data_IF_360277344670
#
_entry.id   IF_360277344670
#
_cell.length_a   1.000
_cell.length_b   1.000
_cell.length_c   1.000
_cell.angle_alpha   90.00
_cell.angle_beta   90.00
_cell.angle_gamma   90.00
#
_symmetry.space_group_name_H-M   'P 1'
#
loop_
_entity.id
_entity.type
_entity.pdbx_description
1 polymer ?
#
# COMPACT_ATOMS: atom_id res chain seq x y z
N UNK A 1 1.20 -27.81 -2.30
CA UNK A 1 0.30 -26.51 -3.10
C UNK A 1 -0.23 -25.27 -2.30
N UNK A 2 -0.93 -25.56 -1.11
CA UNK A 2 -0.90 -24.45 -0.12
C UNK A 2 -0.12 -23.02 -0.20
N UNK A 3 1.21 -23.94 0.00
CA UNK A 3 2.50 -22.44 -0.23
C UNK A 3 2.82 -21.77 -1.35
N UNK A 4 2.92 -22.46 -2.78
CA UNK A 4 2.73 -22.16 -3.63
C UNK A 4 1.38 -20.93 -3.53
N UNK A 5 0.55 -21.30 -3.60
CA UNK A 5 -0.91 -20.34 -3.94
C UNK A 5 -0.60 -18.94 -2.26
N UNK A 6 0.47 -19.41 -1.91
CA UNK A 6 0.61 -18.26 -0.93
C UNK A 6 1.73 -17.06 -1.36
N UNK A 7 2.74 -18.03 -1.72
CA UNK A 7 3.72 -17.15 -2.58
C UNK A 7 2.61 -15.97 -3.85
N UNK A 8 2.30 -16.94 -4.91
CA UNK A 8 1.04 -16.13 -5.80
C UNK A 8 0.24 -15.60 -5.09
N UNK A 9 -0.02 -15.28 -3.98
CA UNK A 9 -0.71 -13.97 -3.35
C UNK A 9 -0.02 -12.90 -3.30
N UNK A 10 0.93 -13.19 -2.55
CA UNK A 10 1.74 -12.42 -2.15
C UNK A 10 2.46 -11.52 -3.48
N UNK A 11 2.56 -12.08 -4.58
CA UNK A 11 2.93 -11.60 -5.41
C UNK A 11 2.07 -11.10 -6.48
N UNK A 12 0.53 -11.18 -6.39
CA UNK A 12 -0.55 -10.25 -6.72
C UNK A 12 -0.38 -9.22 -5.89
N UNK A 13 -0.34 -9.12 -4.84
CA UNK A 13 -0.57 -7.93 -3.33
C UNK A 13 0.14 -7.01 -3.82
N UNK A 14 1.28 -7.53 -4.54
CA UNK A 14 3.14 -6.94 -4.51
C UNK A 14 3.09 -6.04 -5.89
N UNK A 15 2.59 -6.98 -6.97
CA UNK A 15 1.94 -6.15 -7.79
C UNK A 15 0.69 -4.99 -7.90
N UNK A 16 -0.31 -4.95 -7.00
CA UNK A 16 -1.29 -4.38 -6.38
C UNK A 16 -0.53 -2.89 -6.20
N UNK A 17 0.35 -2.91 -5.40
CA UNK A 17 0.81 -2.24 -4.45
C UNK A 17 1.90 -1.08 -5.54
N UNK A 18 2.29 -1.85 -6.61
CA UNK A 18 3.12 -1.29 -7.67
C UNK A 18 2.16 -0.03 -8.00
N UNK A 19 1.55 -0.25 -8.01
CA UNK A 19 -0.02 0.77 -8.68
C UNK A 19 0.18 2.12 -8.14
N UNK A 20 0.93 2.55 -6.76
CA UNK A 20 1.17 3.35 -6.97
C UNK A 20 1.99 4.17 -7.47
N UNK A 21 2.85 3.86 -8.14
CA UNK A 21 3.56 4.34 -9.05
C UNK A 21 3.22 4.83 -10.39
N UNK A 22 1.68 4.89 -10.82
CA UNK A 22 1.16 5.02 -11.36
C UNK A 22 0.62 6.56 -10.89
N UNK A 23 0.70 7.35 -10.10
CA UNK A 23 0.35 8.22 -9.22
C UNK A 23 0.56 9.44 -9.96
N UNK A 24 1.76 9.83 -10.79
CA UNK A 24 2.32 10.43 -11.53
C UNK A 24 0.96 10.82 -12.90
N UNK A 25 0.00 9.94 -13.26
CA UNK A 25 -0.82 9.67 -14.10
C UNK A 25 -2.06 10.82 -13.53
N UNK A 26 -2.69 10.44 -12.09
CA UNK A 26 -3.34 10.32 -11.26
C UNK A 26 -3.10 12.21 -10.64
N UNK A 27 -1.86 12.27 -10.57
CA UNK A 27 -1.41 13.52 -10.32
C UNK A 27 -1.53 14.49 -11.48
N UNK A 28 -1.70 14.30 -13.30
CA UNK A 28 -1.49 15.06 -13.83
C UNK A 28 -3.01 15.31 -14.28
N UNK A 29 -4.04 13.94 -14.07
CA UNK A 29 -5.69 14.23 -13.64
C UNK A 29 -6.28 15.26 -12.66
N UNK A 30 -5.59 15.58 -11.95
CA UNK A 30 -6.07 16.27 -10.47
C UNK A 30 -5.23 17.98 -10.78
N UNK A 31 -4.46 17.93 -11.06
CA UNK A 31 -4.04 19.92 -11.73
C UNK A 31 -5.20 20.01 -12.79
N UNK A 32 -5.21 18.96 -13.98
CA UNK A 32 -6.48 19.25 -15.16
C UNK A 32 -8.09 19.86 -14.63
N UNK A 33 -8.59 18.65 -13.74
CA UNK A 33 -9.50 18.22 -13.60
C UNK A 33 -10.14 19.41 -12.36
N UNK A 34 -8.82 19.23 -11.13
CA UNK A 34 -9.50 19.67 -10.00
C UNK A 34 -8.64 20.98 -9.78
N UNK A 35 -7.26 21.91 -10.52
CA UNK A 35 -6.68 22.83 -10.44
C UNK A 35 -6.06 22.44 -9.01
N UNK A 36 -5.59 21.45 -8.68
CA UNK A 36 -4.35 21.33 -7.86
C UNK A 36 -2.81 22.19 -8.56
N UNK A 37 -2.09 22.91 -7.65
CA UNK A 37 -0.60 22.93 -8.01
C UNK A 37 0.13 21.91 -7.70
N UNK A 38 1.23 21.67 -8.69
CA UNK A 38 1.96 20.43 -8.34
C UNK A 38 2.78 20.72 -6.86
N UNK A 39 2.48 21.03 -6.17
CA UNK A 39 3.26 21.56 -4.77
C UNK A 39 2.33 20.57 -4.01
N UNK A 40 0.82 20.67 -4.01
CA UNK A 40 0.13 19.75 -3.53
C UNK A 40 -0.09 17.92 -3.86
N UNK A 41 0.33 17.66 -5.33
CA UNK A 41 0.31 16.66 -5.64
C UNK A 41 1.36 16.35 -5.17
N UNK A 42 2.76 16.73 -4.55
CA UNK A 42 3.97 15.99 -4.39
C UNK A 42 3.70 16.16 -3.02
N UNK A 43 3.12 16.49 -2.13
CA UNK A 43 2.65 16.73 -0.44
C UNK A 43 1.96 15.20 -0.63
N UNK A 44 0.68 14.85 -1.56
CA UNK A 44 -0.02 14.06 -1.16
C UNK A 44 1.31 12.57 -1.20
N UNK A 45 1.55 12.54 -2.81
CA UNK A 45 2.84 11.57 -2.91
C UNK A 45 3.62 10.99 -1.32
N UNK A 46 4.31 12.62 -0.84
CA UNK A 46 5.64 12.71 0.12
C UNK A 46 4.93 12.25 1.21
N UNK A 47 3.72 12.41 1.33
CA UNK A 47 2.70 11.80 2.68
C UNK A 47 2.67 10.71 2.79
N UNK A 48 2.06 10.17 1.24
CA UNK A 48 2.13 8.47 1.45
C UNK A 48 2.95 8.06 1.15
N UNK A 49 5.02 8.37 0.84
CA UNK A 49 5.53 7.48 1.14
C UNK A 49 6.36 7.71 2.72
N UNK A 50 5.72 8.51 2.89
CA UNK A 50 6.62 9.12 5.13
C UNK A 50 5.72 7.86 5.60
N UNK A 51 4.54 7.89 5.54
CA UNK A 51 3.64 6.60 5.93
C UNK A 51 3.36 5.43 5.89
N UNK A 52 3.96 4.72 4.81
CA UNK A 52 4.55 3.86 4.19
C UNK A 52 5.46 3.45 4.90
N UNK A 53 6.36 4.13 5.22
CA UNK A 53 7.80 3.93 5.39
C UNK A 53 7.91 4.22 6.85
N UNK A 54 6.90 4.70 7.73
CA UNK A 54 6.59 4.66 8.73
C UNK A 54 6.02 3.23 9.31
N UNK A 55 5.15 3.07 9.21
CA UNK A 55 3.90 1.81 9.13
C UNK A 55 4.67 0.61 8.97
N UNK A 56 5.33 1.06 7.74
CA UNK A 56 6.77 -0.42 8.02
C UNK A 56 7.12 -1.05 9.16
N UNK A 57 7.69 0.19 9.84
CA UNK A 57 8.51 0.06 11.47
C UNK A 57 7.31 -0.37 12.19
N UNK A 58 6.02 -0.50 12.31
CA UNK A 58 5.02 -0.89 13.34
C UNK A 58 4.56 -2.19 13.22
N UNK A 59 4.36 -2.89 11.80
CA UNK A 59 4.09 -3.66 11.17
C UNK A 59 4.35 -5.69 11.96
N UNK A 60 5.99 -4.98 12.25
CA UNK A 60 6.56 -6.17 13.00
C UNK A 60 6.04 -6.33 14.31
N UNK A 61 5.29 -5.09 15.26
CA UNK A 61 5.02 -5.26 16.12
C UNK A 61 3.35 -5.99 16.52
N UNK A 62 2.87 -4.83 15.40
CA UNK A 62 1.09 -5.68 15.43
C UNK A 62 1.33 -7.40 14.80
N UNK A 63 2.28 -7.87 14.15
CA UNK A 63 2.30 -9.35 13.76
C UNK A 63 2.47 -10.01 14.76
N UNK A 64 3.02 -9.63 15.55
CA UNK A 64 3.27 -10.39 16.79
C UNK A 64 2.21 -10.81 17.81
N UNK A 65 0.80 -10.26 17.28
CA UNK A 65 -0.13 -9.95 18.26
C UNK A 65 -1.47 -10.55 17.35
N UNK A 66 -1.18 -10.25 16.05
CA UNK A 66 -2.36 -10.25 15.09
C UNK A 66 -2.05 -11.59 14.42
N UNK A 67 -2.99 -11.97 13.29
CA UNK A 67 -2.86 -13.12 12.57
C UNK A 67 -2.32 -12.41 11.37
N UNK A 68 -1.35 -13.03 10.33
CA UNK A 68 -1.30 -12.40 9.05
C UNK A 68 -2.75 -12.46 8.21
N UNK A 69 -3.56 -13.19 8.25
CA UNK A 69 -4.66 -13.28 7.59
C UNK A 69 -5.30 -11.58 7.79
N UNK A 70 -5.71 -11.27 9.18
CA UNK A 70 -6.06 -10.18 9.57
C UNK A 70 -5.26 -9.26 9.37
N UNK A 71 -4.29 -9.15 9.11
CA UNK A 71 -3.01 -7.48 8.50
C UNK A 71 -3.66 -7.86 6.72
N UNK A 72 -3.51 -9.10 6.45
CA UNK A 72 -3.50 -8.90 4.84
C UNK A 72 -5.30 -8.29 4.85
N UNK A 73 -5.76 -8.67 5.13
CA UNK A 73 -7.81 -8.37 4.99
C UNK A 73 -7.44 -6.38 5.37
N UNK A 74 -7.19 -6.13 6.32
CA UNK A 74 -7.11 -4.82 6.65
C UNK A 74 -6.78 -3.68 5.87
N UNK A 75 -5.24 -4.55 5.64
CA UNK A 75 -4.32 -3.52 4.09
C UNK A 75 -5.27 -3.51 3.21
N UNK A 76 -6.05 -4.24 2.38
CA UNK A 76 -6.92 -4.52 1.56
C UNK A 76 -8.09 -3.58 1.70
N UNK A 77 -8.45 -3.72 2.67
CA UNK A 77 -9.80 -2.33 3.59
C UNK A 77 -9.33 -1.17 3.47
N UNK A 78 -8.05 -0.75 4.13
CA UNK A 78 -7.67 0.42 4.14
C UNK A 78 -7.11 0.96 3.08
N UNK A 79 -6.61 -0.14 1.74
CA UNK A 79 -6.58 0.24 0.69
C UNK A 79 -7.76 0.92 -0.54
N UNK A 80 -8.74 0.20 -0.46
CA UNK A 80 -9.57 0.43 -1.22
C UNK A 80 -10.44 1.37 -0.71
N UNK A 81 -10.96 1.55 1.22
CA UNK A 81 -11.54 2.60 1.51
C UNK A 81 -10.79 4.31 1.07
N UNK A 82 -9.34 4.29 1.10
CA UNK A 82 -8.59 5.58 0.83
C UNK A 82 -8.34 5.75 -0.90
N UNK A 83 -8.68 4.97 -1.64
CA UNK A 83 -9.22 5.00 -2.86
C UNK A 83 -10.96 5.58 -2.98
N UNK A 84 -11.44 4.92 -2.67
CA UNK A 84 -12.85 5.40 -2.81
C UNK A 84 -12.84 6.89 -1.91
N UNK A 85 -12.47 6.74 -0.62
CA UNK A 85 -12.07 8.47 -0.10
C UNK A 85 -11.92 9.24 -1.12
N UNK A 86 -11.16 9.37 -2.15
CA UNK A 86 -10.33 9.82 -2.63
C UNK A 86 -10.99 10.18 -3.98
N UNK A 87 -11.50 8.87 -4.41
CA UNK A 87 -12.74 9.71 -5.52
C UNK A 87 -14.07 9.99 -5.50
N UNK A 88 -14.42 9.81 -3.87
CA UNK A 88 -16.01 11.35 -3.18
C UNK A 88 -15.60 12.08 -2.84
N UNK A 89 -13.95 12.41 -3.45
CA UNK A 89 -13.40 13.80 -2.87
C UNK A 89 -13.74 14.77 -3.24
N UNK A 90 -14.42 14.98 -4.52
CA UNK A 90 -15.28 15.72 -5.48
C UNK A 90 -14.13 17.13 -5.50
N UNK A 91 -12.73 17.15 -5.35
CA UNK A 91 -11.58 17.92 -5.25
C UNK A 91 -10.99 18.79 -4.54
N UNK A 92 -11.00 18.18 -2.85
CA UNK A 92 -11.09 18.63 -1.75
C UNK A 92 -9.84 17.79 -1.80
N UNK A 93 -8.71 18.85 -1.66
CA UNK A 93 -7.25 18.46 -1.35
C UNK A 93 -7.11 17.73 -0.22
N UNK A 94 -7.69 17.84 1.55
CA UNK A 94 -7.43 17.30 2.47
C UNK A 94 -8.24 15.70 2.27
N UNK A 95 -8.99 15.63 1.96
CA UNK A 95 -9.80 14.02 2.04
C UNK A 95 -8.93 13.41 0.46
N UNK A 96 -8.36 14.03 -0.11
CA UNK A 96 -7.66 13.27 -0.78
C UNK A 96 -6.47 13.13 -0.60
N UNK A 97 -5.62 14.35 0.32
CA UNK A 97 -4.60 13.71 1.23
C UNK A 97 -4.56 12.78 2.41
N UNK A 98 -5.68 12.87 3.12
CA UNK A 98 -6.46 11.57 3.65
C UNK A 98 -6.36 10.36 3.38
N UNK A 99 -7.22 10.43 1.79
CA UNK A 99 -7.40 8.72 1.51
C UNK A 99 -6.43 8.67 0.94
N UNK A 100 -5.11 9.16 -0.28
CA UNK A 100 -4.08 8.59 -0.69
C UNK A 100 -3.14 8.35 0.40
N UNK A 101 -2.96 9.80 0.41
CA UNK A 101 -1.39 9.86 1.81
C UNK A 101 -1.48 8.80 2.98
N UNK A 102 -2.75 8.97 3.71
CA UNK A 102 -2.56 8.33 4.81
C UNK A 102 -2.97 7.37 5.17
N UNK A 103 -3.72 6.94 4.01
CA UNK A 103 -4.98 5.41 4.21
C UNK A 103 -3.73 4.50 3.43
N UNK A 104 -3.99 4.97 2.24
CA UNK A 104 -3.03 4.14 1.39
C UNK A 104 -1.55 4.03 1.57
N UNK A 105 -1.32 4.72 2.62
CA UNK A 105 -0.04 4.57 2.76
C UNK A 105 0.00 4.03 3.47
N UNK A 106 -0.67 3.70 4.84
CA UNK A 106 -0.87 2.58 6.02
C UNK A 106 -0.99 1.36 5.55
N UNK A 107 -2.12 1.26 4.24
CA UNK A 107 -2.25 0.29 3.59
C UNK A 107 -1.14 -0.55 2.70
N UNK A 108 -0.36 0.07 2.08
CA UNK A 108 0.59 -0.11 1.46
C UNK A 108 2.24 -0.89 2.31
N UNK A 109 2.34 0.08 3.33
CA UNK A 109 3.44 -0.23 4.31
C UNK A 109 2.42 -1.91 5.00
N UNK A 110 1.36 -2.34 5.39
CA UNK A 110 1.47 -3.31 6.25
C UNK A 110 1.24 -4.62 4.86
N UNK A 111 0.54 -4.35 3.48
CA UNK A 111 0.56 -5.20 2.58
C UNK A 111 1.73 -5.38 1.97
N UNK A 112 2.35 -4.99 2.38
CA UNK A 112 4.12 -4.76 1.60
C UNK A 112 4.91 -5.82 2.63
N UNK A 113 4.86 -5.49 4.10
CA UNK A 113 5.37 -6.41 4.77
C UNK A 113 4.99 -7.67 5.19
N UNK A 114 3.99 -8.14 5.02
CA UNK A 114 3.00 -9.09 5.18
C UNK A 114 3.47 -9.75 3.72
N UNK A 115 3.46 -9.28 2.76
CA UNK A 115 3.66 -9.73 1.26
C UNK A 115 4.89 -10.68 1.29
N UNK A 116 5.71 -9.62 1.35
CA UNK A 116 7.55 -9.88 1.62
C UNK A 116 7.75 -11.39 2.85
N UNK A 117 6.93 -11.25 3.86
CA UNK A 117 7.46 -11.75 5.22
C UNK A 117 7.21 -13.43 5.01
N UNK A 118 5.69 -13.56 4.40
CA UNK A 118 5.26 -14.62 4.85
C UNK A 118 5.62 -15.91 3.31
N UNK A 119 6.11 -15.48 2.17
CA UNK A 119 6.73 -16.74 1.65
C UNK A 119 8.32 -16.77 1.80
N UNK A 120 8.73 -16.22 2.25
CA UNK A 120 10.30 -16.18 2.92
C UNK A 120 9.96 -17.62 3.93
N UNK A 121 9.10 -16.81 5.03
CA UNK A 121 8.89 -17.90 5.97
C UNK A 121 8.58 -19.39 5.81
N UNK A 122 7.89 -19.46 4.45
CA UNK A 122 7.17 -20.65 3.65
C UNK A 122 8.71 -21.82 3.28
N UNK A 123 9.54 -21.12 2.74
CA UNK A 123 10.26 -21.34 1.75
C UNK A 123 11.36 -20.97 2.68
N UNK A 124 12.59 -21.62 3.63
CA UNK A 124 13.59 -20.94 4.71
C UNK A 124 14.67 -21.62 3.81
N UNK A 125 14.90 -22.72 2.47
CA UNK A 125 15.88 -23.05 2.07
C UNK A 125 15.66 -22.45 0.40
N UNK A 126 15.32 -21.24 0.55
CA UNK A 126 14.53 -20.43 -0.83
C UNK A 126 14.91 -18.78 -0.76
N UNK A 127 15.27 -18.24 0.47
CA UNK A 127 15.05 -16.82 0.80
C UNK A 127 15.53 -16.27 0.11
N UNK A 128 16.77 -16.27 -0.83
CA UNK A 128 17.00 -15.00 -2.03
C UNK A 128 16.09 -14.74 -3.05
N UNK A 129 15.22 -16.06 -3.59
CA UNK A 129 14.68 -16.33 -4.49
C UNK A 129 13.60 -15.88 -4.23
N UNK A 130 12.68 -15.96 -3.01
CA UNK A 130 10.81 -15.59 -2.86
C UNK A 130 11.12 -14.20 -2.38
N UNK A 131 12.61 -13.86 -2.03
CA UNK A 131 12.56 -12.05 -1.89
C UNK A 131 12.56 -11.38 -3.03
N UNK A 132 12.74 -12.05 -4.30
CA UNK A 132 12.94 -11.46 -5.21
C UNK A 132 12.40 -11.92 -6.28
N UNK A 133 11.33 -12.62 -6.15
CA UNK A 133 9.97 -12.69 -6.73
C UNK A 133 8.91 -11.69 -6.02
#
# INVERSE_FOLDING_TARGET
MKKYLLVLASFVIMLCLGGVYAWSILASELMETYRFSATQTQIIFGTLIAVFSTSMVFVPRLAKKLNNRTLVYTSAMLFLSGYVLAGLSGGNFYIVLAGIGVLSGMATGLGYWVSLTLPVRCFPEKKGLMTGI
#
